data_IF_175829085416
#
_entry.id   IF_175829085416
#
_cell.length_a   1.000
_cell.length_b   1.000
_cell.length_c   1.000
_cell.angle_alpha   90.00
_cell.angle_beta   90.00
_cell.angle_gamma   90.00
#
_symmetry.space_group_name_H-M   'P 1'
#
loop_
_entity.id
_entity.type
_entity.pdbx_description
1 polymer ?
#
# COMPACT_ATOMS: atom_id res chain seq x y z
N UNK A 1 -17.36 4.60 12.67
CA UNK A 1 -16.15 4.52 13.08
C UNK A 1 -15.79 3.39 13.71
N UNK A 2 -14.22 3.10 14.23
CA UNK A 2 -13.54 2.30 15.09
C UNK A 2 -14.00 3.13 16.65
N UNK A 3 -14.97 2.72 17.19
CA UNK A 3 -15.28 3.20 18.92
C UNK A 3 -14.30 3.17 19.33
N UNK A 4 -13.77 4.26 20.14
CA UNK A 4 -12.57 4.69 21.00
C UNK A 4 -11.21 4.69 20.59
N UNK A 5 -11.11 4.81 18.91
CA UNK A 5 -10.38 5.16 18.79
C UNK A 5 -9.39 6.22 18.56
N UNK A 6 -8.03 6.74 19.16
CA UNK A 6 -7.74 8.18 19.34
C UNK A 6 -7.46 8.68 17.79
N UNK A 7 -8.14 10.11 18.01
CA UNK A 7 -8.26 10.97 16.86
C UNK A 7 -7.02 10.87 15.97
N UNK A 8 -5.89 10.96 16.59
CA UNK A 8 -4.80 11.46 16.12
C UNK A 8 -4.87 9.76 15.06
N UNK A 9 -4.55 8.83 15.14
CA UNK A 9 -4.76 7.84 14.57
C UNK A 9 -5.16 7.75 13.40
N UNK A 10 -6.42 8.19 13.36
CA UNK A 10 -7.15 8.70 12.33
C UNK A 10 -6.63 9.87 11.02
N UNK A 11 -6.25 10.49 11.72
CA UNK A 11 -5.89 12.08 11.30
C UNK A 11 -4.28 11.36 10.70
N UNK A 12 -3.67 11.10 11.06
CA UNK A 12 -2.54 10.24 10.61
C UNK A 12 -2.50 9.52 9.18
N UNK A 13 -3.25 8.53 9.20
CA UNK A 13 -4.11 7.64 8.34
C UNK A 13 -4.42 8.31 7.33
N UNK A 14 -4.95 9.57 7.10
CA UNK A 14 -5.26 10.30 6.18
C UNK A 14 -4.07 11.06 5.61
N UNK A 15 -3.51 11.32 6.14
CA UNK A 15 -2.26 12.22 5.84
C UNK A 15 -1.29 11.54 4.98
N UNK A 16 -1.40 10.46 5.53
CA UNK A 16 -0.48 9.15 5.16
C UNK A 16 -1.15 8.63 3.83
N UNK A 17 -2.50 8.82 3.55
CA UNK A 17 -3.04 8.28 2.22
C UNK A 17 -2.66 9.50 1.15
N UNK A 18 -3.13 10.98 1.73
CA UNK A 18 -2.52 11.86 1.00
C UNK A 18 -1.14 11.89 0.19
N UNK A 19 -0.33 11.75 2.04
CA UNK A 19 0.73 11.88 0.85
C UNK A 19 1.27 10.59 -0.19
N UNK A 20 0.74 9.39 -0.13
CA UNK A 20 0.70 8.83 -1.32
C UNK A 20 0.21 8.95 -2.58
N UNK A 21 -1.19 9.88 -2.60
CA UNK A 21 -1.73 10.17 -2.92
C UNK A 21 -0.75 11.43 -4.34
N UNK A 22 -0.34 12.44 -3.57
CA UNK A 22 0.61 13.41 -3.93
C UNK A 22 1.76 13.09 -4.70
N UNK A 23 2.36 11.82 -3.69
CA UNK A 23 3.43 11.40 -4.78
C UNK A 23 3.47 10.47 -5.57
N UNK A 24 2.32 9.62 -5.90
CA UNK A 24 1.66 8.90 -7.15
C UNK A 24 1.77 10.03 -8.37
N UNK A 25 0.71 11.17 -7.63
CA UNK A 25 0.22 11.99 -8.67
C UNK A 25 1.54 12.63 -9.31
N UNK A 26 2.91 13.14 -8.23
CA UNK A 26 3.83 13.89 -8.42
C UNK A 26 4.76 12.49 -10.10
N UNK A 27 4.99 11.41 -9.33
CA UNK A 27 5.44 10.63 -10.26
C UNK A 27 4.92 10.17 -11.58
N UNK A 28 3.52 10.45 -11.48
CA UNK A 28 3.08 10.29 -13.34
C UNK A 28 3.36 11.87 -14.09
N UNK A 29 3.78 12.59 -13.60
CA UNK A 29 4.23 13.92 -14.48
C UNK A 29 2.84 14.58 -14.17
N UNK A 30 2.59 14.87 -12.92
CA UNK A 30 1.64 15.44 -12.63
C UNK A 30 0.01 14.96 -13.53
N UNK A 31 -0.19 14.29 -14.05
CA UNK A 31 -1.36 13.28 -14.47
C UNK A 31 -2.45 13.83 -13.98
N UNK A 32 -3.56 14.40 -14.46
CA UNK A 32 -5.02 14.79 -14.01
C UNK A 32 -6.02 13.85 -14.20
N UNK A 33 -5.42 12.94 -14.86
CA UNK A 33 -6.12 11.67 -15.30
C UNK A 33 -6.18 10.26 -13.92
N UNK A 34 -4.68 10.14 -13.53
CA UNK A 34 -4.57 9.79 -12.57
C UNK A 34 -4.77 10.59 -11.06
N UNK A 35 -4.84 11.22 -11.04
CA UNK A 35 -5.38 12.19 -9.87
C UNK A 35 -6.78 11.96 -9.68
N UNK A 36 -7.68 12.35 -10.81
CA UNK A 36 -8.72 12.41 -10.82
C UNK A 36 -9.49 10.83 -10.36
N UNK A 37 -8.62 9.99 -10.97
CA UNK A 37 -9.36 8.37 -10.52
C UNK A 37 -8.69 7.79 -9.34
N UNK A 38 -7.80 8.44 -9.20
CA UNK A 38 -7.54 7.70 -7.24
C UNK A 38 -8.27 8.77 -6.71
N UNK A 39 -8.41 9.83 -6.71
CA UNK A 39 -9.56 10.27 -6.22
C UNK A 39 -10.91 9.73 -5.97
N UNK A 40 -11.84 9.44 -7.08
CA UNK A 40 -12.60 9.02 -7.28
C UNK A 40 -12.60 7.37 -6.48
N UNK A 41 -11.68 7.03 -6.38
CA UNK A 41 -11.42 5.55 -5.97
C UNK A 41 -11.13 5.64 -4.47
N UNK A 42 -10.45 6.44 -3.89
CA UNK A 42 -10.90 7.03 -2.39
C UNK A 42 -12.09 7.59 -2.14
N UNK A 43 -12.41 7.94 -2.47
CA UNK A 43 -13.71 8.36 -2.47
C UNK A 43 -15.11 7.26 -2.31
N UNK A 44 -14.85 6.54 -3.60
CA UNK A 44 -15.25 5.52 -3.23
C UNK A 44 -15.45 4.49 -2.26
N UNK A 45 -14.58 4.55 -1.78
CA UNK A 45 -13.65 3.40 -1.21
C UNK A 45 -14.26 3.62 0.51
N UNK A 46 -13.96 5.10 0.84
CA UNK A 46 -14.07 5.65 1.81
C UNK A 46 -15.69 5.72 2.05
N UNK A 47 -16.41 5.94 0.95
CA UNK A 47 -18.01 6.16 1.39
C UNK A 47 -18.44 4.48 1.37
N UNK A 48 -18.02 3.36 0.87
CA UNK A 48 -18.00 2.17 1.42
C UNK A 48 -17.90 1.86 2.82
N UNK A 49 -16.61 2.23 2.98
CA UNK A 49 -16.14 2.15 4.90
C UNK A 49 -16.97 2.55 5.64
N UNK A 50 -17.20 3.85 5.42
CA UNK A 50 -17.62 4.64 6.20
C UNK A 50 -19.57 4.08 6.42
N UNK A 51 -19.97 3.56 5.52
CA UNK A 51 -21.32 3.30 5.29
C UNK A 51 -20.82 1.24 5.79
N UNK A 52 -19.81 0.80 6.39
CA UNK A 52 -19.82 -0.52 6.90
C UNK A 52 -20.32 -1.53 5.82
N UNK A 53 -19.99 -1.08 5.04
CA UNK A 53 -20.00 -1.94 3.35
C UNK A 53 -19.31 -2.95 3.73
N UNK A 54 -18.02 -3.20 4.01
CA UNK A 54 -16.99 -4.14 3.91
C UNK A 54 -17.35 -5.19 5.58
N UNK A 55 -18.11 -4.68 6.65
CA UNK A 55 -18.02 -5.15 7.60
C UNK A 55 -18.84 -6.43 7.70
N UNK A 56 -19.74 -6.97 6.46
CA UNK A 56 -20.59 -7.95 6.35
C UNK A 56 -19.25 -8.95 5.93
N UNK A 57 -19.26 -9.82 6.33
CA UNK A 57 -17.75 -10.71 6.10
C UNK A 57 -18.24 -12.38 5.64
N UNK A 58 -19.74 -12.58 6.10
CA UNK A 58 -20.24 -13.65 5.52
C UNK A 58 -19.65 -14.15 4.15
N UNK A 59 -19.99 -13.31 3.42
CA UNK A 59 -20.75 -13.57 1.51
C UNK A 59 -19.14 -13.97 1.00
N UNK A 60 -19.60 -14.29 -0.10
CA UNK A 60 -18.61 -15.65 -0.80
C UNK A 60 -19.09 -14.91 -2.05
N UNK A 61 -17.65 -13.71 -3.10
CA UNK A 61 -16.54 -13.26 -2.65
C UNK A 61 -16.67 -12.68 -1.17
N UNK A 62 -15.40 -12.69 -0.32
CA UNK A 62 -15.60 -11.40 0.39
C UNK A 62 -15.53 -10.02 0.14
N UNK A 63 -16.10 -9.21 0.41
CA UNK A 63 -16.38 -7.87 0.00
C UNK A 63 -14.99 -7.15 0.47
N UNK A 64 -13.91 -7.57 0.90
CA UNK A 64 -12.62 -6.65 0.68
C UNK A 64 -12.29 -6.66 -0.25
N UNK A 65 -12.73 -7.92 -1.06
CA UNK A 65 -12.13 -8.40 -2.65
C UNK A 65 -12.72 -7.07 -3.64
N UNK A 66 -13.47 -6.53 -3.52
CA UNK A 66 -13.57 -5.46 -4.37
C UNK A 66 -13.38 -4.10 -4.22
N UNK A 67 -12.60 -3.94 -2.66
CA UNK A 67 -11.26 -2.79 -2.52
C UNK A 67 -10.14 -3.44 -3.12
N UNK A 68 -9.62 -4.28 -3.62
CA UNK A 68 -8.30 -5.41 -4.03
C UNK A 68 -8.09 -5.61 -5.39
N UNK A 69 -9.06 -6.48 -5.79
CA UNK A 69 -9.46 -6.58 -7.24
C UNK A 69 -9.53 -5.37 -8.17
N UNK A 70 -9.90 -4.69 -8.42
CA UNK A 70 -9.85 -3.61 -9.01
C UNK A 70 -8.77 -3.30 -9.28
N UNK A 71 -8.00 -2.60 -8.21
CA UNK A 71 -6.32 -2.35 -8.66
C UNK A 71 -5.41 -3.08 -8.75
N UNK A 72 -5.38 -4.01 -8.72
CA UNK A 72 -4.65 -5.21 -9.42
C UNK A 72 -5.19 -6.02 -10.74
N UNK A 73 -6.53 -5.33 -11.14
CA UNK A 73 -6.51 -5.98 -12.48
C UNK A 73 -6.39 -4.22 -13.52
N UNK A 74 -6.32 -3.40 -12.76
CA UNK A 74 -5.98 -1.74 -13.48
C UNK A 74 -4.51 -1.94 -13.53
N UNK A 75 -3.43 -2.57 -12.58
CA UNK A 75 -2.28 -2.70 -12.40
C UNK A 75 -1.55 -4.03 -13.73
N UNK A 76 -2.65 -5.16 -13.90
CA UNK A 76 -1.99 -5.89 -14.91
C UNK A 76 -2.27 -5.04 -16.48
N UNK A 77 -3.30 -4.44 -16.21
CA UNK A 77 -3.94 -3.71 -17.74
C UNK A 77 -2.66 -2.50 -18.13
N UNK A 78 -2.46 -2.44 -17.09
CA UNK A 78 -0.86 -0.93 -16.82
C UNK A 78 0.26 -1.88 -17.52
N UNK A 79 0.28 -3.29 -17.01
CA UNK A 79 1.62 -3.76 -17.19
C UNK A 79 1.64 -4.48 -18.94
N UNK A 80 0.21 -5.11 -19.40
CA UNK A 80 -0.17 -5.81 -20.03
C UNK A 80 -0.15 -4.96 -21.42
N UNK A 81 -1.05 -3.72 -21.32
CA UNK A 81 -0.83 -2.90 -22.51
C UNK A 81 -0.11 -2.02 -22.98
N UNK A 82 -0.22 -1.82 -24.42
CA UNK A 82 1.12 -1.03 -25.34
C UNK A 82 0.75 0.39 -24.81
N UNK A 83 -0.28 1.03 -24.28
CA UNK A 83 -0.45 2.46 -23.76
C UNK A 83 0.26 2.46 -22.42
N UNK A 84 -0.35 1.18 -21.60
CA UNK A 84 -0.01 0.90 -20.48
C UNK A 84 1.69 1.01 -20.00
N UNK A 85 2.40 0.59 -21.13
CA UNK A 85 3.81 0.30 -21.07
C UNK A 85 4.82 2.01 -21.60
N UNK A 86 4.12 2.40 -21.84
CA UNK A 86 4.40 4.05 -22.39
C UNK A 86 4.43 4.57 -21.48
N UNK A 87 3.21 4.58 -20.77
CA UNK A 87 3.03 5.31 -19.19
C UNK A 87 3.59 5.07 -18.05
N UNK A 88 4.19 3.30 -17.72
CA UNK A 88 4.96 3.51 -17.03
C UNK A 88 6.23 3.69 -17.08
N UNK A 89 6.71 3.63 -18.66
CA UNK A 89 8.48 3.72 -18.69
C UNK A 89 8.29 5.85 -18.49
N UNK A 90 7.26 6.42 -18.53
CA UNK A 90 7.40 8.13 -17.98
C UNK A 90 7.37 8.12 -16.91
N UNK A 91 7.05 7.19 -15.94
CA UNK A 91 6.87 7.49 -14.74
C UNK A 91 8.37 8.07 -13.88
N UNK A 92 8.44 9.02 -12.96
CA UNK A 92 9.67 9.30 -12.14
C UNK A 92 10.04 8.10 -11.14
N UNK A 93 10.71 7.61 -11.48
CA UNK A 93 11.52 6.25 -10.28
C UNK A 93 11.63 6.69 -8.91
N UNK A 94 12.69 8.19 -9.26
CA UNK A 94 12.79 8.48 -8.20
C UNK A 94 11.72 9.07 -6.76
N UNK A 95 10.78 9.70 -7.90
CA UNK A 95 9.23 9.87 -6.63
C UNK A 95 8.61 8.28 -6.46
N UNK A 96 8.63 7.88 -7.11
CA UNK A 96 8.21 6.23 -6.62
C UNK A 96 9.08 5.77 -5.59
N UNK A 97 10.29 6.04 -5.54
CA UNK A 97 11.21 5.26 -4.65
C UNK A 97 10.75 6.24 -2.97
N UNK A 98 10.32 7.35 -3.37
CA UNK A 98 10.11 8.23 -2.17
C UNK A 98 9.01 8.03 -1.47
N UNK A 99 7.80 7.10 -2.59
CA UNK A 99 6.76 7.06 -2.30
C UNK A 99 6.81 5.87 -0.97
N UNK A 100 7.62 5.54 -0.84
CA UNK A 100 7.59 4.03 0.15
C UNK A 100 7.91 4.87 1.33
N UNK A 101 8.50 5.58 1.98
CA UNK A 101 8.49 6.26 2.94
C UNK A 101 7.21 6.16 3.68
N UNK A 102 5.70 6.69 3.10
CA UNK A 102 4.41 6.42 3.71
C UNK A 102 4.54 4.85 4.70
N UNK A 103 5.11 3.86 4.43
CA UNK A 103 5.28 2.48 5.32
C UNK A 103 5.39 2.85 6.85
N UNK A 104 6.39 4.38 7.33
CA UNK A 104 6.40 4.36 8.27
C UNK A 104 4.91 4.83 8.79
N UNK A 105 4.54 5.84 8.35
CA UNK A 105 3.19 6.74 9.47
C UNK A 105 2.35 5.54 9.47
N UNK A 106 2.17 4.44 8.18
CA UNK A 106 1.41 3.17 7.71
C UNK A 106 1.54 2.49 9.39
N UNK A 107 2.70 2.17 9.37
CA UNK A 107 2.92 0.85 10.37
C UNK A 107 2.56 1.48 11.92
N UNK A 108 3.34 2.44 11.74
CA UNK A 108 3.09 3.13 13.54
C UNK A 108 1.13 3.26 13.52
N UNK A 109 0.34 3.52 12.59
CA UNK A 109 -1.14 3.18 12.65
C UNK A 109 -1.38 2.14 12.94
N UNK A 110 -1.12 1.04 12.13
CA UNK A 110 -1.16 -0.47 12.65
C UNK A 110 -0.65 -1.03 14.19
N UNK A 111 0.04 -0.64 14.22
CA UNK A 111 0.55 -0.54 15.76
C UNK A 111 -0.54 -0.15 16.74
N UNK A 112 -1.06 1.19 16.40
CA UNK A 112 -1.85 1.43 17.35
C UNK A 112 -3.27 0.96 17.32
N UNK A 113 -3.66 0.48 16.22
CA UNK A 113 -4.54 -0.13 15.86
C UNK A 113 -4.47 -1.49 16.39
N UNK A 114 -3.63 -2.28 16.91
CA UNK A 114 -3.16 -2.84 17.55
C UNK A 114 -3.61 -2.88 18.79
N UNK A 115 -2.83 -1.78 19.43
CA UNK A 115 -3.30 -1.84 20.97
C UNK A 115 -4.61 -1.57 21.00
N UNK A 116 -5.38 -0.88 20.40
CA UNK A 116 -7.00 -0.85 20.15
C UNK A 116 -7.45 -2.08 20.41
N UNK A 117 -6.82 -3.22 19.82
CA UNK A 117 -7.70 -4.68 19.52
C UNK A 117 -8.38 -4.83 18.36
N UNK A 118 -8.01 -4.18 17.25
CA UNK A 118 -8.97 -3.97 15.83
C UNK A 118 -8.01 -4.53 14.48
N UNK A 119 -6.54 -5.22 15.22
CA UNK A 119 -5.98 -5.96 14.00
C UNK A 119 -4.47 -6.79 14.79
N UNK A 120 -4.33 -7.85 14.54
CA UNK A 120 -3.54 -8.75 15.14
C UNK A 120 -1.97 -8.27 15.80
N UNK A 121 -1.03 -9.09 16.66
CA UNK A 121 0.32 -8.50 16.55
C UNK A 121 1.05 -8.85 15.10
N UNK A 122 0.75 -9.87 14.85
CA UNK A 122 1.33 -9.91 13.94
C UNK A 122 1.43 -9.48 12.45
N UNK A 123 0.57 -8.25 12.21
CA UNK A 123 0.11 -7.32 11.31
C UNK A 123 1.36 -6.24 11.44
N UNK A 124 1.78 -6.37 12.82
CA UNK A 124 3.00 -5.23 13.12
C UNK A 124 4.12 -5.35 13.31
N UNK A 125 5.39 -4.46 13.43
CA UNK A 125 6.73 -4.18 13.68
C UNK A 125 7.11 -4.89 14.55
N UNK A 126 6.30 -5.22 15.91
CA UNK A 126 6.57 -6.07 17.04
C UNK A 126 6.46 -7.59 16.88
N UNK A 127 5.57 -8.12 15.93
CA UNK A 127 5.40 -9.18 15.44
C UNK A 127 6.55 -9.31 13.87
N UNK A 128 5.79 -9.76 12.85
CA UNK A 128 6.63 -10.14 11.66
C UNK A 128 6.30 -9.48 10.62
N UNK A 129 5.88 -8.33 10.65
CA UNK A 129 5.84 -7.32 9.92
C UNK A 129 7.29 -6.11 10.13
N UNK A 130 8.27 -6.38 8.89
CA UNK A 130 9.59 -5.80 8.97
C UNK A 130 8.81 -4.87 7.78
N UNK A 131 7.98 -4.31 7.28
CA UNK A 131 7.83 -3.61 6.15
C UNK A 131 8.74 -2.37 6.51
N UNK A 132 8.24 -1.85 7.64
CA UNK A 132 8.75 -0.38 8.13
C UNK A 132 10.48 -0.21 7.61
N UNK A 133 10.97 -1.23 7.91
CA UNK A 133 12.53 -1.37 7.44
C UNK A 133 12.36 -0.57 5.73
N UNK A 134 11.67 -1.30 4.36
CA UNK A 134 11.70 -0.60 3.63
C UNK A 134 11.15 0.73 3.59
N UNK A 135 10.35 1.59 4.86
CA UNK A 135 9.90 2.32 4.59
C UNK A 135 11.18 3.68 5.35
N UNK A 136 11.82 3.24 6.48
CA UNK A 136 13.55 3.79 6.79
C UNK A 136 14.22 3.80 5.68
N UNK A 137 14.99 2.87 4.81
CA UNK A 137 15.68 2.74 3.89
C UNK A 137 15.60 3.12 2.97
N UNK A 138 14.00 3.67 2.52
CA UNK A 138 13.93 4.71 0.81
C UNK A 138 14.32 5.89 0.98
N UNK A 139 14.37 6.73 2.00
CA UNK A 139 15.30 8.24 1.61
C UNK A 139 16.85 7.66 1.93
N UNK A 140 17.50 6.72 2.24
CA UNK A 140 18.73 6.57 1.98
C UNK A 140 18.97 5.85 0.71
N UNK A 141 18.23 5.17 0.34
CA UNK A 141 18.21 4.59 -1.15
C UNK A 141 18.05 5.47 -2.05
N UNK A 142 17.18 6.55 -2.08
CA UNK A 142 17.05 8.03 -2.60
C UNK A 142 18.55 8.66 -2.93
N UNK A 143 18.72 8.96 -1.52
CA UNK A 143 20.05 9.87 -1.28
C UNK A 143 21.18 9.16 -2.18
N UNK A 144 21.49 7.83 -1.93
CA UNK A 144 22.48 7.20 -2.14
C UNK A 144 22.27 6.87 -4.15
N UNK A 145 21.34 6.42 -4.77
CA UNK A 145 21.64 6.12 -5.98
C UNK A 145 21.23 7.08 -6.93
N UNK A 146 20.22 8.12 -6.38
CA UNK A 146 19.31 9.46 -6.94
C UNK A 146 20.47 10.51 -6.74
N UNK A 147 20.90 11.18 -5.58
CA UNK A 147 21.64 12.38 -5.72
C UNK A 147 22.98 11.98 -5.83
N UNK A 148 23.65 11.10 -5.09
CA UNK A 148 25.47 10.94 -4.82
C UNK A 148 25.82 10.11 -5.97
N UNK A 149 25.01 9.22 -6.87
CA UNK A 149 25.08 8.25 -7.66
C UNK A 149 25.89 7.32 -6.80
N UNK A 150 26.23 6.65 -6.54
CA UNK A 150 27.25 6.07 -5.48
C UNK A 150 26.76 4.59 -5.71
N UNK A 151 25.53 4.30 -5.41
CA UNK A 151 25.08 2.96 -5.54
C UNK A 151 24.80 2.01 -6.61
N UNK A 152 24.79 1.13 -7.02
CA UNK A 152 24.78 0.40 -8.47
C UNK A 152 23.07 0.19 -8.96
N UNK A 153 22.96 0.11 -10.19
CA UNK A 153 21.45 0.17 -10.45
C UNK A 153 20.93 -1.37 -9.82
N UNK A 154 22.03 -2.42 -9.32
CA UNK A 154 21.96 -3.74 -9.39
C UNK A 154 21.50 -3.65 -8.11
N UNK A 155 22.03 -2.90 -7.08
CA UNK A 155 22.03 -2.63 -5.64
C UNK A 155 20.35 -2.03 -5.59
N UNK A 156 19.90 -1.12 -6.46
CA UNK A 156 18.47 -0.67 -6.17
C UNK A 156 17.62 -2.16 -6.65
N UNK A 157 18.03 -2.61 -7.44
CA UNK A 157 16.76 -3.47 -8.11
C UNK A 157 16.91 -4.50 -6.75
N UNK A 158 17.72 -5.02 -6.12
CA UNK A 158 17.97 -5.87 -5.19
C UNK A 158 16.78 -5.13 -4.14
N UNK A 159 17.36 -4.28 -3.71
CA UNK A 159 16.24 -3.16 -2.68
C UNK A 159 14.73 -3.49 -2.96
N UNK A 160 14.42 -3.46 -4.29
CA UNK A 160 12.95 -3.21 -4.90
C UNK A 160 12.04 -4.91 -4.21
N UNK A 161 13.67 -5.79 -5.16
CA UNK A 161 13.14 -7.00 -4.91
C UNK A 161 12.83 -7.36 -3.35
N UNK A 162 13.75 -7.16 -2.46
CA UNK A 162 13.56 -7.32 -1.22
C UNK A 162 12.21 -6.94 -0.58
N UNK A 163 12.19 -5.66 -0.33
CA UNK A 163 10.91 -4.60 -0.42
C UNK A 163 10.02 -5.19 -1.00
N UNK A 164 9.43 -5.94 -1.82
CA UNK A 164 8.42 -6.51 -2.47
C UNK A 164 7.86 -8.02 -1.60
N UNK A 165 9.17 -8.87 -1.40
CA UNK A 165 9.14 -10.16 -0.69
C UNK A 165 8.03 -9.49 1.00
N UNK A 166 9.02 -8.45 1.68
CA UNK A 166 8.68 -7.90 2.63
C UNK A 166 6.75 -7.59 2.21
N UNK A 167 6.68 -6.52 1.60
CA UNK A 167 5.01 -6.55 1.15
C UNK A 167 3.93 -7.22 0.88
N UNK A 168 4.45 -8.70 0.40
CA UNK A 168 4.07 -9.72 -0.32
C UNK A 168 3.73 -10.36 0.89
N UNK A 169 4.18 -10.39 1.48
CA UNK A 169 4.48 -11.05 2.83
C UNK A 169 3.57 -10.89 3.74
N UNK A 170 3.41 -9.75 3.82
CA UNK A 170 2.49 -8.94 4.88
C UNK A 170 1.01 -9.17 4.65
N UNK A 171 1.10 -8.61 2.91
CA UNK A 171 -0.18 -9.09 2.17
C UNK A 171 -0.95 -10.22 2.81
N UNK A 172 0.16 -11.20 2.25
CA UNK A 172 -0.83 -12.30 2.67
C UNK A 172 -1.02 -12.81 3.78
N UNK A 173 -0.07 -12.39 5.07
CA UNK A 173 -0.23 -12.41 6.30
C UNK A 173 -1.82 -11.82 6.95
N UNK A 174 -2.20 -10.19 6.02
CA UNK A 174 -3.46 -9.54 5.92
C UNK A 174 -4.75 -10.12 5.70
N UNK A 175 -4.55 -10.37 4.62
CA UNK A 175 -5.52 -11.67 4.16
C UNK A 175 -6.10 -12.76 4.64
N UNK A 176 -4.78 -13.73 5.98
CA UNK A 176 -5.33 -14.48 6.25
C UNK A 176 -6.00 -14.14 7.78
N UNK A 177 -5.22 -13.11 8.07
CA UNK A 177 -6.20 -12.66 9.63
C UNK A 177 -7.05 -11.69 9.84
N UNK A 178 -7.54 -11.61 8.27
CA UNK A 178 -9.33 -10.72 7.78
C UNK A 178 -10.20 -11.78 8.12
N UNK A 179 -10.82 -11.36 8.90
CA UNK A 179 -12.23 -12.13 9.45
C UNK A 179 -13.56 -12.40 8.28
N UNK A 180 -12.64 -13.21 7.20
CA UNK A 180 -13.40 -13.26 6.34
C UNK A 180 -13.00 -15.68 6.38
N UNK A 181 -14.61 -15.89 5.59
CA UNK A 181 -14.39 -17.39 5.34
C UNK A 181 -12.61 -17.81 4.44
N UNK A 182 -12.06 -16.90 4.39
CA UNK A 182 -10.23 -17.43 4.27
C UNK A 182 -9.24 -17.17 5.25
N UNK A 183 -10.19 -16.86 6.42
CA UNK A 183 -9.30 -16.84 7.86
C UNK A 183 -8.44 -18.26 7.96
N UNK A 184 -7.13 -17.79 8.15
CA UNK A 184 -6.41 -19.08 9.09
C UNK A 184 -5.65 -18.89 10.12
N UNK A 185 -5.22 -17.01 10.17
CA UNK A 185 -4.46 -16.56 11.49
C UNK A 185 -5.49 -15.56 12.56
N UNK A 186 -4.86 -15.61 13.74
CA UNK A 186 -5.10 -14.24 14.88
C UNK A 186 -6.77 -14.06 14.94
N UNK A 187 -7.65 -15.76 15.14
CA UNK A 187 -8.79 -16.03 15.59
C UNK A 187 -9.10 -14.66 16.49
N UNK A 188 -7.95 -14.95 17.67
CA UNK A 188 -8.51 -13.76 18.95
C UNK A 188 -8.43 -13.23 18.98
N UNK A 189 -7.86 -12.05 17.70
CA UNK A 189 -7.77 -10.63 17.55
C UNK A 189 -7.50 -10.42 15.79
N UNK A 190 -8.77 -10.61 15.29
CA UNK A 190 -8.83 -10.62 13.64
C UNK A 190 -8.34 -8.90 13.17
N UNK A 191 -8.00 -8.81 12.09
CA UNK A 191 -7.72 -7.69 11.29
C UNK A 191 -9.17 -7.51 10.72
N UNK A 192 -10.08 -6.77 11.99
CA UNK A 192 -11.01 -5.95 11.64
C UNK A 192 -11.14 -4.45 10.98
N UNK A 193 -10.18 -3.81 11.75
CA UNK A 193 -9.56 -2.15 11.13
C UNK A 193 -9.67 -1.79 9.60
N UNK A 194 -8.63 -2.78 9.47
CA UNK A 194 -8.95 -2.25 7.70
C UNK A 194 -10.63 -2.59 6.61
N UNK A 195 -11.79 -2.83 7.63
CA UNK A 195 -12.85 -2.94 7.25
C UNK A 195 -13.19 -1.88 7.57
N UNK A 196 -12.73 -0.56 8.39
CA UNK A 196 -13.44 0.60 8.85
C UNK A 196 -12.84 1.69 7.95
N UNK A 197 -13.72 2.87 7.75
CA UNK A 197 -12.91 3.95 7.07
C UNK A 197 -11.94 5.11 8.39
N UNK A 198 -10.90 5.71 7.68
CA UNK A 198 -10.16 5.47 6.48
C UNK A 198 -9.23 3.64 6.28
N UNK A 199 -9.26 3.13 7.44
CA UNK A 199 -8.37 2.42 6.98
C UNK A 199 -8.37 1.26 5.88
N UNK A 200 -9.45 1.26 5.61
CA UNK A 200 -9.80 0.48 4.38
C UNK A 200 -9.17 0.87 3.27
N UNK A 201 -8.52 2.04 3.08
CA UNK A 201 -7.67 2.94 1.91
C UNK A 201 -6.21 1.92 2.04
N UNK A 202 -5.70 1.59 3.22
CA UNK A 202 -4.22 0.40 3.11
C UNK A 202 -5.05 -0.75 2.07
N UNK A 203 -5.75 -1.43 2.18
CA UNK A 203 -5.93 -2.65 1.02
C UNK A 203 -6.52 -1.82 -0.54
N UNK A 204 -7.19 -0.96 -0.45
CA UNK A 204 -7.84 -0.58 -1.57
C UNK A 204 -6.86 0.54 -2.17
N UNK A 205 -5.68 1.24 -1.74
CA UNK A 205 -5.02 2.17 -2.50
C UNK A 205 -3.40 2.24 -1.93
N UNK A 206 -3.17 2.67 -0.98
CA UNK A 206 -1.67 2.49 -0.58
C UNK A 206 -0.95 0.85 -1.10
N UNK A 207 -1.35 -0.20 -0.27
CA UNK A 207 -0.85 -1.70 -0.92
C UNK A 207 -0.48 -1.34 -2.32
N UNK A 208 -1.34 -1.06 -3.11
CA UNK A 208 -1.48 -1.44 -4.95
C UNK A 208 -0.62 -0.27 -5.08
N UNK A 209 -0.27 0.74 -4.69
CA UNK A 209 0.29 1.92 -5.29
C UNK A 209 1.34 1.63 -4.88
N UNK A 210 2.35 1.32 -3.79
CA UNK A 210 3.53 1.06 -2.95
C UNK A 210 4.30 -0.33 -3.93
N UNK A 211 3.11 -1.34 -4.13
CA UNK A 211 3.72 -2.79 -5.04
C UNK A 211 3.90 -2.36 -6.48
N UNK A 212 2.97 -1.55 -7.06
CA UNK A 212 2.98 -0.73 -8.19
C UNK A 212 4.46 -0.19 -8.71
N UNK A 213 4.20 0.54 -7.73
CA UNK A 213 6.31 1.23 -7.60
C UNK A 213 7.24 0.04 -7.33
N UNK A 214 7.04 -1.01 -6.73
CA UNK A 214 8.15 -1.95 -7.14
C UNK A 214 8.11 -2.54 -8.03
N UNK A 215 7.11 -2.49 -8.73
CA UNK A 215 7.02 -3.24 -10.25
C UNK A 215 7.44 -2.60 -11.45
N UNK A 216 7.43 -1.31 -11.17
CA UNK A 216 7.33 -0.17 -12.04
C UNK A 216 9.20 -0.43 -12.11
N UNK A 217 9.38 -0.08 -10.69
CA UNK A 217 11.23 -0.16 -10.43
C UNK A 217 11.52 -1.18 -11.26
N UNK A 218 11.20 -2.41 -10.59
CA UNK A 218 12.13 -3.45 -11.30
C UNK A 218 11.90 -4.10 -12.55
N UNK A 219 10.79 -3.84 -13.49
CA UNK A 219 10.61 -3.66 -14.78
C UNK A 219 11.94 -3.08 -15.82
N UNK A 220 11.73 -1.39 -15.17
CA UNK A 220 12.33 -0.41 -15.46
C UNK A 220 14.39 -0.63 -15.38
N UNK A 221 14.52 -1.17 -14.19
CA UNK A 221 15.62 -1.75 -13.52
C UNK A 221 16.14 -2.88 -14.38
N UNK A 222 15.21 -3.37 -15.19
CA UNK A 222 15.50 -4.78 -15.92
C UNK A 222 15.90 -4.68 -17.64
N UNK A 223 15.32 -3.31 -18.05
CA UNK A 223 15.06 -3.11 -19.05
C UNK A 223 16.08 -2.24 -19.64
N UNK A 224 16.81 -1.16 -18.54
CA UNK A 224 17.62 -0.29 -19.19
C UNK A 224 18.99 -0.90 -19.59
N UNK A 225 19.22 -1.74 -20.88
CA UNK A 225 20.71 -1.24 -21.59
C UNK A 225 20.96 0.05 -21.82
#
# INVERSE_FOLDING_TARGET
MIDNLPLYVTIVFILATLFTLILFYKASNQSKKVLLVSIGWLVLQGVLGFFYFYTNTDGMPPRLVLALFPTFVAMGILFFTAKGKVFIASLNLKVLTWLHVVRIPVELCLYWLFVAKTIPEVMTFEGRNFDILAGITAPIIVYLYFNRKVVSKKILLIWNVACLILLVNIVITALFAAPTPIQQIAFDQPNVGILYFPFVWLPAFIVPVVMFSHFVAIKRLRTSE
#
